data_IF_777764966097
#
_entry.id   IF_777764966097
#
_cell.length_a   1.000
_cell.length_b   1.000
_cell.length_c   1.000
_cell.angle_alpha   90.00
_cell.angle_beta   90.00
_cell.angle_gamma   90.00
#
_symmetry.space_group_name_H-M   'P 1'
#
loop_
_entity.id
_entity.type
_entity.pdbx_description
1 polymer ?
#
# COMPACT_ATOMS: atom_id res chain seq x y z
N UNK A 1 -9.65 2.73 0.54
CA UNK A 1 -8.96 1.81 0.02
C UNK A 1 -7.19 2.34 0.90
N UNK A 2 -6.36 1.52 1.63
CA UNK A 2 -5.23 2.06 2.20
C UNK A 2 -4.48 2.63 1.16
N UNK A 3 -3.98 3.34 1.43
CA UNK A 3 -2.84 4.71 0.69
C UNK A 3 -1.78 4.48 1.30
N UNK A 4 -0.76 5.60 0.92
CA UNK A 4 0.50 5.64 1.61
C UNK A 4 0.67 5.65 3.55
N UNK A 5 0.32 5.85 3.77
CA UNK A 5 0.22 5.74 5.29
C UNK A 5 -0.30 5.22 5.98
N UNK A 6 -1.37 3.76 5.60
CA UNK A 6 -1.65 2.76 5.85
C UNK A 6 -1.03 1.74 5.82
N UNK A 7 -0.09 1.28 4.82
CA UNK A 7 0.69 1.06 4.14
C UNK A 7 1.94 0.50 4.76
N UNK A 8 2.78 2.24 5.07
CA UNK A 8 3.93 2.23 5.64
C UNK A 8 3.63 2.49 6.96
N UNK A 9 2.18 2.21 7.84
CA UNK A 9 2.02 1.80 9.29
C UNK A 9 1.85 0.14 9.17
N UNK A 10 1.62 -0.72 8.18
CA UNK A 10 1.55 -2.13 8.22
C UNK A 10 3.01 -2.84 7.77
N UNK A 11 3.84 -1.70 6.77
CA UNK A 11 5.03 -2.55 6.95
C UNK A 11 6.27 -2.18 8.23
N UNK A 12 5.86 -0.85 8.71
CA UNK A 12 6.13 -0.44 10.03
C UNK A 12 6.11 -1.34 11.05
N UNK A 13 4.85 -2.11 11.25
CA UNK A 13 4.17 -2.78 12.39
C UNK A 13 5.47 -4.34 11.65
N UNK A 14 5.23 -4.85 10.41
CA UNK A 14 5.79 -5.93 9.98
C UNK A 14 6.99 -6.46 10.30
N UNK A 15 7.61 -4.85 9.99
CA UNK A 15 9.90 -5.01 10.49
C UNK A 15 9.96 -5.40 11.68
N UNK A 16 8.89 -5.05 12.40
CA UNK A 16 9.35 -5.30 14.37
C UNK A 16 8.34 -6.59 14.67
N UNK A 17 8.28 -7.62 13.41
CA UNK A 17 7.17 -8.52 14.11
C UNK A 17 7.74 -10.09 13.43
N UNK A 18 7.92 -9.67 12.03
CA UNK A 18 7.95 -10.72 10.71
C UNK A 18 9.68 -10.88 10.32
N UNK A 19 10.10 -9.78 11.15
CA UNK A 19 11.92 -10.19 9.87
C UNK A 19 12.58 -11.37 11.08
N UNK A 20 12.98 -12.03 10.08
CA UNK A 20 14.06 -13.20 11.01
C UNK A 20 12.97 -14.66 11.02
N UNK A 21 11.43 -14.35 10.88
CA UNK A 21 11.08 -15.78 10.79
C UNK A 21 11.05 -16.26 9.92
N UNK A 22 10.43 -17.69 9.94
CA UNK A 22 10.56 -18.56 8.48
C UNK A 22 9.16 -19.24 8.30
N UNK A 23 8.80 -19.38 7.05
CA UNK A 23 7.43 -19.44 6.74
C UNK A 23 7.39 -21.32 6.43
N UNK A 24 6.72 -21.48 7.45
CA UNK A 24 6.33 -23.32 7.70
C UNK A 24 5.08 -23.37 6.79
N UNK A 25 3.92 -22.94 6.84
CA UNK A 25 2.91 -23.00 6.32
C UNK A 25 2.42 -21.86 5.18
N UNK A 26 1.65 -22.06 3.81
CA UNK A 26 0.53 -20.79 3.67
C UNK A 26 -0.75 -21.32 3.15
N UNK A 27 -1.98 -20.84 3.46
CA UNK A 27 -3.18 -21.09 2.90
C UNK A 27 -3.61 -20.09 2.30
N UNK A 28 -4.81 -20.43 1.97
CA UNK A 28 -5.20 -19.41 0.74
C UNK A 28 -6.79 -20.04 0.63
N UNK A 29 -7.99 -19.73 0.66
CA UNK A 29 -9.30 -19.62 0.19
C UNK A 29 -9.76 -19.16 -1.07
N UNK A 30 -8.81 -18.28 -1.75
CA UNK A 30 -9.24 -17.85 -3.22
C UNK A 30 -8.69 -18.62 -3.80
N UNK A 31 -9.52 -18.56 -5.25
CA UNK A 31 -10.01 -19.71 -6.23
C UNK A 31 -10.77 -18.74 -7.29
N UNK A 32 -9.83 -18.24 -8.42
CA UNK A 32 -10.67 -17.44 -9.60
C UNK A 32 -9.97 -18.42 -11.30
N UNK A 33 -10.67 -18.09 -11.48
CA UNK A 33 -10.19 -18.48 -13.63
C UNK A 33 -9.87 -17.25 -14.25
N UNK A 34 -9.80 -15.99 -13.85
CA UNK A 34 -9.63 -14.56 -14.31
C UNK A 34 -7.78 -14.49 -14.85
N UNK A 35 -7.58 -14.46 -15.84
CA UNK A 35 -6.26 -14.48 -16.77
C UNK A 35 -5.97 -13.01 -16.15
N UNK A 36 -6.73 -12.25 -15.77
CA UNK A 36 -5.39 -10.97 -14.94
C UNK A 36 -5.03 -11.36 -13.89
N UNK A 37 -5.19 -12.12 -13.14
CA UNK A 37 -4.58 -12.79 -11.99
C UNK A 37 -4.17 -14.40 -11.75
N UNK A 38 -3.18 -14.70 -13.46
CA UNK A 38 -2.83 -15.70 -13.47
C UNK A 38 -1.42 -16.43 -12.60
N UNK A 39 -0.70 -14.77 -12.48
CA UNK A 39 0.06 -14.76 -10.94
C UNK A 39 -0.27 -13.41 -9.65
N UNK A 40 -0.86 -14.13 -9.46
CA UNK A 40 -1.44 -14.14 -8.01
C UNK A 40 -2.05 -15.44 -7.47
N UNK A 41 -1.79 -15.28 -6.09
CA UNK A 41 -2.09 -16.54 -5.02
C UNK A 41 -3.46 -16.75 -5.23
N UNK A 42 -4.59 -16.06 -5.84
CA UNK A 42 -6.35 -16.41 -6.11
C UNK A 42 -6.25 -17.40 -7.56
N UNK A 43 -5.21 -17.41 -7.94
CA UNK A 43 -5.16 -18.72 -9.03
C UNK A 43 -4.53 -19.79 -8.66
N UNK A 44 -5.18 -20.86 -8.60
CA UNK A 44 -5.00 -21.88 -7.76
C UNK A 44 -3.63 -22.72 -8.37
N UNK A 45 -3.55 -22.68 -10.01
CA UNK A 45 -1.85 -23.18 -9.85
C UNK A 45 -0.68 -22.43 -9.80
N UNK A 46 -1.14 -20.87 -9.71
CA UNK A 46 0.25 -19.83 -9.67
C UNK A 46 0.51 -20.64 -7.52
N UNK A 47 -0.87 -20.49 -7.11
CA UNK A 47 -1.05 -20.92 -5.68
C UNK A 47 0.40 -22.11 -5.19
N UNK A 48 0.22 -23.22 -5.94
CA UNK A 48 1.40 -24.35 -5.72
C UNK A 48 2.50 -24.13 -6.09
N UNK A 49 2.97 -23.35 -7.14
CA UNK A 49 4.27 -22.54 -7.33
C UNK A 49 4.33 -21.44 -5.99
N UNK A 50 3.46 -20.94 -6.02
CA UNK A 50 3.70 -19.81 -4.39
C UNK A 50 4.20 -20.55 -3.81
N UNK A 51 3.14 -21.52 -3.21
CA UNK A 51 3.66 -22.41 -1.94
C UNK A 51 5.05 -23.28 -2.31
N UNK A 52 5.54 -23.63 -2.89
CA UNK A 52 6.91 -24.39 -3.33
C UNK A 52 7.83 -23.20 -2.92
N UNK A 53 7.75 -22.37 -3.31
CA UNK A 53 9.24 -21.33 -3.53
C UNK A 53 9.00 -20.61 -2.25
N UNK A 54 7.98 -20.38 -1.34
CA UNK A 54 8.11 -19.36 -0.33
C UNK A 54 8.08 -20.46 0.79
N UNK A 55 7.82 -21.53 1.14
CA UNK A 55 7.80 -22.95 2.15
C UNK A 55 9.26 -22.74 2.51
N UNK A 56 9.74 -23.31 3.79
CA UNK A 56 11.05 -22.80 4.60
C UNK A 56 12.15 -21.71 4.19
N UNK A 57 11.42 -20.56 3.82
CA UNK A 57 12.17 -19.17 3.05
C UNK A 57 12.17 -18.32 4.50
N UNK A 58 13.50 -17.76 4.83
CA UNK A 58 13.54 -16.55 6.25
C UNK A 58 12.97 -15.37 5.33
N UNK A 59 12.30 -14.62 6.38
CA UNK A 59 11.65 -12.80 5.53
C UNK A 59 13.29 -12.37 6.37
N UNK A 60 14.10 -11.80 5.22
CA UNK A 60 14.69 -10.82 5.53
C UNK A 60 14.32 -9.34 5.64
N UNK A 61 13.26 -8.87 4.63
CA UNK A 61 13.43 -7.03 5.00
C UNK A 61 11.73 -7.50 4.56
N UNK A 62 11.36 -6.17 4.53
CA UNK A 62 10.04 -5.69 4.72
C UNK A 62 10.16 -4.37 4.47
N UNK A 63 9.51 -3.75 3.00
CA UNK A 63 9.92 -2.29 2.24
C UNK A 63 8.41 -2.22 1.65
N UNK A 64 8.38 -0.76 1.46
CA UNK A 64 7.59 -0.52 1.13
C UNK A 64 7.53 0.25 -0.21
N UNK A 65 6.72 0.73 -1.38
CA UNK A 65 7.36 1.03 -2.45
C UNK A 65 5.68 1.13 -2.78
N UNK A 66 4.95 2.73 -2.96
CA UNK A 66 4.08 3.61 -2.59
C UNK A 66 2.77 2.98 -2.21
N UNK A 67 1.84 1.97 -2.55
CA UNK A 67 0.77 1.35 -1.78
C UNK A 67 0.92 -0.08 -1.58
N UNK A 68 1.97 -0.76 -1.90
CA UNK A 68 2.76 -2.49 -2.35
C UNK A 68 3.63 -2.21 -0.99
N UNK A 69 3.37 -3.81 -0.46
CA UNK A 69 3.99 -4.14 0.53
C UNK A 69 4.71 -4.91 0.04
N UNK A 70 6.63 -5.60 0.23
CA UNK A 70 7.03 -5.97 -0.52
C UNK A 70 8.16 -6.73 1.02
N UNK A 71 7.92 -8.12 1.03
CA UNK A 71 8.27 -8.60 2.02
C UNK A 71 9.31 -9.41 1.52
N UNK A 72 10.61 -9.32 1.10
CA UNK A 72 12.00 -10.15 0.60
C UNK A 72 12.39 -11.33 1.23
N UNK A 73 12.53 -12.59 0.98
CA UNK A 73 12.62 -13.41 1.89
C UNK A 73 14.12 -14.56 0.95
N UNK A 74 14.39 -15.17 1.75
CA UNK A 74 15.62 -15.86 1.41
C UNK A 74 15.37 -16.75 -0.16
N UNK A 75 16.33 -16.70 -1.21
CA UNK A 75 16.23 -17.61 -2.39
C UNK A 75 15.68 -16.70 -3.16
N UNK A 76 16.27 -15.06 -3.13
CA UNK A 76 15.87 -13.96 -4.20
C UNK A 76 14.84 -13.59 -4.72
N UNK A 77 13.56 -14.05 -3.25
CA UNK A 77 12.51 -14.21 -4.36
C UNK A 77 11.76 -13.08 -3.30
N UNK A 78 10.69 -11.89 -3.53
CA UNK A 78 9.62 -11.20 -2.87
C UNK A 78 8.20 -11.24 -2.84
N UNK A 79 7.73 -11.72 -1.50
CA UNK A 79 6.09 -11.35 -1.48
C UNK A 79 5.95 -10.17 -1.67
N UNK A 80 4.95 -9.62 -2.86
CA UNK A 80 4.54 -8.72 -3.25
C UNK A 80 2.96 -8.75 -2.96
N UNK A 81 2.12 -7.61 -1.24
CA UNK A 81 0.95 -7.49 -1.46
C UNK A 81 0.61 -6.19 -1.99
N UNK A 82 -0.60 -5.92 -2.32
CA UNK A 82 -1.08 -4.92 -2.63
C UNK A 82 -2.58 -5.30 -1.69
N UNK A 83 -3.00 -3.82 -0.89
CA UNK A 83 -4.11 -4.24 -0.18
C UNK A 83 -5.23 -4.26 -0.58
N UNK A 84 -5.74 -2.93 -2.21
CA UNK A 84 -6.41 -2.82 -2.83
C UNK A 84 -7.67 -1.64 -2.05
N UNK A 85 -8.75 -2.12 -2.05
CA UNK A 85 -9.96 -1.42 -1.03
C UNK A 85 -9.83 -1.73 0.12
N UNK A 86 -10.34 -2.69 0.96
CA UNK A 86 -10.39 -3.52 1.49
C UNK A 86 -9.40 -4.21 2.15
N UNK A 87 -8.49 -5.13 1.95
CA UNK A 87 -7.73 -5.82 2.83
C UNK A 87 -6.34 -5.02 3.53
N UNK A 88 -6.32 -5.58 4.76
CA UNK A 88 -5.33 -5.60 5.68
C UNK A 88 -4.89 -6.85 5.86
N UNK A 89 -3.78 -6.66 6.57
CA UNK A 89 -2.47 -7.53 7.25
C UNK A 89 -2.86 -7.46 8.78
N UNK A 90 -2.91 -8.90 9.75
CA UNK A 90 -3.01 -8.62 11.09
C UNK A 90 -1.76 -9.92 11.15
N UNK A 91 -1.08 -9.67 12.51
CA UNK A 91 -0.05 -10.68 12.81
C UNK A 91 0.06 -11.18 14.41
N UNK A 92 0.00 -12.53 14.52
CA UNK A 92 -0.30 -12.30 16.37
C UNK A 92 -1.46 -13.73 16.27
N UNK A 93 -2.08 -13.53 17.22
CA UNK A 93 -3.77 -14.35 17.32
C UNK A 93 -4.65 -14.00 16.99
N UNK A 94 -5.55 -14.48 15.72
CA UNK A 94 -6.18 -14.25 15.46
C UNK A 94 -7.48 -14.52 16.37
N UNK A 95 -8.02 -13.24 16.79
CA UNK A 95 -9.72 -13.32 16.99
C UNK A 95 -10.47 -12.54 15.83
N UNK A 96 -11.75 -13.50 15.79
CA UNK A 96 -12.86 -13.26 14.70
C UNK A 96 -13.45 -11.97 15.24
N UNK A 97 -13.85 -10.99 14.67
CA UNK A 97 -14.60 -10.04 14.82
C UNK A 97 -15.46 -9.62 13.31
N UNK A 98 -16.84 -9.26 13.81
CA UNK A 98 -17.09 -8.47 12.59
C UNK A 98 -16.52 -8.18 11.79
N UNK A 99 -15.59 -7.16 11.84
CA UNK A 99 -14.57 -6.47 10.39
C UNK A 99 -13.49 -7.49 10.12
N UNK A 100 -12.92 -8.32 11.34
CA UNK A 100 -11.73 -8.56 10.60
C UNK A 100 -12.19 -10.22 10.45
N UNK A 101 -13.61 -11.01 9.86
CA UNK A 101 -13.76 -11.72 9.42
C UNK A 101 -13.35 -12.46 8.32
N UNK A 102 -13.03 -11.80 7.24
CA UNK A 102 -12.91 -12.00 5.91
C UNK A 102 -11.42 -12.56 5.42
N UNK A 103 -10.56 -13.23 6.46
CA UNK A 103 -9.22 -13.97 6.05
C UNK A 103 -9.37 -14.89 4.81
N UNK A 104 -8.60 -14.29 4.08
CA UNK A 104 -8.29 -15.28 2.79
C UNK A 104 -7.22 -15.86 2.24
N UNK A 105 -6.43 -15.46 3.08
CA UNK A 105 -4.95 -16.07 3.04
C UNK A 105 -4.34 -16.04 4.39
N UNK A 106 -3.31 -16.64 4.80
CA UNK A 106 -2.22 -16.73 5.93
C UNK A 106 -0.78 -17.62 5.69
N UNK A 107 -0.43 -16.94 6.30
CA UNK A 107 1.30 -17.82 6.43
C UNK A 107 1.52 -17.95 7.86
N UNK A 108 1.87 -19.35 7.91
CA UNK A 108 2.50 -20.06 9.43
C UNK A 108 3.89 -19.77 9.56
N UNK A 109 4.27 -19.03 10.75
CA UNK A 109 5.91 -19.30 10.82
C UNK A 109 6.12 -20.22 12.33
N UNK A 110 7.38 -20.58 11.74
CA UNK A 110 8.15 -21.33 12.83
C UNK A 110 8.11 -21.15 14.52
N UNK A 111 7.68 -19.77 14.21
CA UNK A 111 7.30 -19.53 16.14
C UNK A 111 5.46 -19.47 16.56
N UNK A 112 4.89 -20.55 15.53
CA UNK A 112 3.64 -21.31 15.89
C UNK A 112 2.84 -19.68 15.50
N UNK A 113 2.92 -18.55 15.82
CA UNK A 113 2.21 -17.04 15.19
C UNK A 113 1.88 -16.93 13.42
N UNK A 114 1.06 -16.58 13.20
CA UNK A 114 0.45 -16.13 11.81
C UNK A 114 0.19 -15.07 11.19
N UNK A 115 0.60 -14.95 10.08
CA UNK A 115 0.75 -13.62 9.50
C UNK A 115 -0.93 -13.39 8.82
N UNK A 116 -2.02 -12.72 9.24
CA UNK A 116 -3.30 -13.08 8.00
C UNK A 116 -3.36 -11.99 6.78
N UNK A 117 -3.85 -12.10 6.01
CA UNK A 117 -4.72 -11.40 4.97
C UNK A 117 -6.20 -11.31 4.66
N UNK A 118 -6.79 -10.41 5.41
CA UNK A 118 -8.46 -10.23 5.24
C UNK A 118 -8.80 -9.32 4.37
N UNK A 119 -9.58 -9.34 3.86
CA UNK A 119 -10.06 -8.72 2.46
C UNK A 119 -11.48 -9.32 1.94
N UNK A 120 -12.25 -8.22 3.00
CA UNK A 120 -13.77 -8.35 2.42
C UNK A 120 -14.22 -8.36 0.61
N UNK A 121 -13.67 -7.81 -0.16
CA UNK A 121 -13.94 -7.68 -1.51
C UNK A 121 -13.08 -8.92 -2.15
N UNK A 122 -12.43 -9.43 -1.38
CA UNK A 122 -11.65 -10.19 -2.44
C UNK A 122 -10.56 -9.22 -3.61
N UNK A 123 -10.27 -8.49 -3.75
CA UNK A 123 -9.59 -7.73 -4.55
C UNK A 123 -8.06 -7.35 -4.17
N UNK A 124 -7.48 -7.84 -3.18
CA UNK A 124 -6.01 -7.38 -2.72
C UNK A 124 -5.43 -8.55 -3.65
N UNK A 125 -4.40 -8.71 -3.66
CA UNK A 125 -3.11 -9.06 -4.88
C UNK A 125 -2.18 -9.55 -3.86
N UNK A 126 -2.33 -10.34 -4.00
CA UNK A 126 -0.66 -11.17 -2.99
C UNK A 126 0.06 -12.02 -4.44
N UNK A 127 1.04 -11.85 -4.63
CA UNK A 127 1.72 -12.29 -5.85
C UNK A 127 3.54 -12.76 -5.78
N UNK A 128 4.42 -13.21 -5.98
CA UNK A 128 6.01 -13.73 -5.70
C UNK A 128 6.77 -13.19 -6.76
N UNK A 129 7.30 -12.60 -6.45
CA UNK A 129 8.43 -11.73 -7.79
C UNK A 129 9.91 -12.26 -7.56
N UNK A 130 10.50 -12.25 -8.35
CA UNK A 130 12.29 -12.10 -8.35
C UNK A 130 12.45 -10.46 -7.87
N UNK A 131 13.23 -10.52 -6.77
CA UNK A 131 14.02 -9.64 -6.28
C UNK A 131 14.97 -8.31 -7.05
N UNK A 132 15.46 -9.29 -7.45
CA UNK A 132 16.39 -8.78 -8.65
C UNK A 132 15.97 -7.55 -9.98
N UNK A 133 14.49 -8.26 -9.79
CA UNK A 133 13.73 -7.36 -10.85
C UNK A 133 12.22 -6.69 -10.54
N UNK A 134 11.79 -6.78 -9.03
CA UNK A 134 11.48 -6.21 -8.39
C UNK A 134 10.81 -5.12 -9.08
N UNK A 135 11.77 -4.31 -8.83
CA UNK A 135 11.42 -2.62 -9.70
C UNK A 135 11.13 -2.45 -11.21
N UNK A 136 11.22 -3.23 -11.60
CA UNK A 136 11.12 -3.46 -13.31
C UNK A 136 9.58 -4.27 -13.58
N UNK A 137 9.30 -4.69 -12.61
CA UNK A 137 7.50 -5.63 -12.97
C UNK A 137 6.78 -4.42 -13.42
N UNK A 138 5.83 -5.25 -13.86
CA UNK A 138 4.54 -4.47 -14.09
C UNK A 138 3.65 -3.79 -12.82
N UNK A 139 4.36 -4.63 -11.82
CA UNK A 139 3.71 -4.03 -10.28
C UNK A 139 4.39 -2.31 -9.93
N UNK A 140 5.29 -2.14 -10.53
CA UNK A 140 6.37 -1.31 -10.00
C UNK A 140 7.20 -0.22 -10.62
N UNK A 141 7.08 -0.54 -12.18
CA UNK A 141 7.97 0.01 -13.18
C UNK A 141 7.53 1.36 -13.15
N UNK A 142 6.06 1.59 -13.50
CA UNK A 142 5.17 2.87 -13.96
C UNK A 142 5.16 4.00 -12.53
N UNK A 143 5.75 3.52 -11.47
CA UNK A 143 5.20 4.49 -10.17
C UNK A 143 6.28 5.59 -10.08
N UNK A 144 5.42 6.55 -9.64
CA UNK A 144 6.56 8.32 -10.04
C UNK A 144 6.65 7.48 -8.59
N UNK A 145 7.68 8.78 -8.51
CA UNK A 145 8.75 9.08 -7.38
C UNK A 145 7.82 9.22 -6.01
N UNK A 146 8.32 8.94 -4.51
CA UNK A 146 7.94 8.74 -3.24
C UNK A 146 7.65 10.21 -2.77
N UNK A 147 6.57 10.44 -2.41
CA UNK A 147 6.28 11.97 -1.53
C UNK A 147 6.89 11.94 -0.29
N UNK A 148 7.57 10.98 0.23
CA UNK A 148 8.35 11.45 1.56
C UNK A 148 10.05 11.51 1.54
N UNK A 149 10.39 11.16 0.33
CA UNK A 149 11.85 11.22 0.44
C UNK A 149 12.82 12.21 0.20
N UNK A 150 13.56 11.70 0.84
CA UNK A 150 14.53 13.70 0.61
C UNK A 150 15.08 13.88 -0.51
N UNK A 151 15.13 13.14 -1.80
CA UNK A 151 15.26 13.68 -2.99
C UNK A 151 14.24 14.08 -3.66
N UNK A 152 12.91 14.03 -3.14
CA UNK A 152 11.59 14.41 -4.07
C UNK A 152 11.58 16.40 -3.38
N UNK A 153 12.10 16.84 -4.16
CA UNK A 153 12.05 18.24 -4.09
C UNK A 153 10.69 19.03 -5.01
N UNK A 154 10.49 20.42 -4.65
CA UNK A 154 9.37 21.35 -5.34
C UNK A 154 9.77 21.19 -6.71
N UNK A 155 11.10 20.83 -7.19
CA UNK A 155 11.27 21.36 -8.79
C UNK A 155 11.31 19.63 -9.49
N UNK A 156 11.51 18.95 -8.86
CA UNK A 156 10.83 17.01 -9.08
C UNK A 156 9.47 17.35 -9.35
N UNK A 157 8.49 17.58 -8.00
CA UNK A 157 7.50 17.82 -8.00
C UNK A 157 6.68 18.51 -9.13
N UNK A 158 6.96 19.52 -9.29
CA UNK A 158 6.61 20.47 -10.90
C UNK A 158 7.02 19.96 -11.76
N UNK A 159 7.96 19.41 -12.40
CA UNK A 159 8.59 18.63 -13.42
C UNK A 159 7.19 16.92 -13.41
N UNK A 160 6.98 16.50 -12.49
CA UNK A 160 6.04 15.70 -12.36
C UNK A 160 4.69 16.01 -12.53
N UNK A 161 4.47 17.15 -12.47
CA UNK A 161 2.89 17.63 -12.61
C UNK A 161 2.51 17.58 -14.10
N UNK A 162 4.00 19.02 -14.52
CA UNK A 162 4.06 19.04 -15.95
C UNK A 162 4.20 17.94 -16.77
N UNK A 163 3.83 16.78 -16.82
CA UNK A 163 3.27 15.66 -17.85
C UNK A 163 2.09 15.64 -18.00
N UNK A 164 1.05 16.34 -17.16
CA UNK A 164 -0.42 16.43 -17.28
C UNK A 164 -0.84 17.89 -17.15
N UNK A 165 -0.53 18.78 -17.74
CA UNK A 165 -0.86 19.99 -17.61
C UNK A 165 -2.34 20.47 -17.76
N UNK A 166 -3.11 19.54 -18.60
CA UNK A 166 -4.36 19.83 -18.67
C UNK A 166 -5.07 19.21 -17.67
N UNK A 167 -4.75 18.39 -17.03
CA UNK A 167 -5.42 18.00 -15.82
C UNK A 167 -5.92 18.48 -14.50
N UNK A 168 -7.01 18.25 -14.22
CA UNK A 168 -7.11 18.33 -13.09
C UNK A 168 -6.68 17.88 -11.72
N UNK A 169 -6.12 19.25 -10.68
CA UNK A 169 -5.24 18.26 -10.06
C UNK A 169 -5.21 17.49 -9.21
N UNK A 170 -5.93 17.44 -8.60
CA UNK A 170 -6.95 16.04 -7.79
C UNK A 170 -6.49 14.86 -8.67
N UNK A 171 -6.83 14.55 -9.84
CA UNK A 171 -6.75 13.45 -10.32
C UNK A 171 -5.80 13.70 -10.95
N UNK A 172 -4.91 13.96 -10.76
CA UNK A 172 -3.12 14.28 -11.49
C UNK A 172 -2.49 13.79 -10.24
N UNK A 173 -2.72 14.30 -9.01
CA UNK A 173 -2.59 13.64 -7.81
C UNK A 173 -2.74 12.21 -7.40
N UNK A 174 -3.88 11.83 -7.64
CA UNK A 174 -4.01 10.66 -7.32
C UNK A 174 -3.31 9.56 -8.24
N UNK A 175 -2.68 9.99 -9.76
CA UNK A 175 -2.53 9.37 -10.41
C UNK A 175 -0.85 8.45 -10.25
N UNK A 176 -0.67 7.02 -9.82
CA UNK A 176 0.34 6.96 -9.19
C UNK A 176 1.72 6.94 -10.26
N UNK A 177 1.82 7.55 -11.17
CA UNK A 177 2.33 7.50 -12.78
C UNK A 177 3.06 8.92 -12.22
N UNK A 178 2.44 9.68 -11.73
CA UNK A 178 2.90 11.20 -11.33
C UNK A 178 3.33 11.38 -9.86
N UNK A 179 3.07 10.64 -9.16
CA UNK A 179 3.26 10.80 -7.51
C UNK A 179 2.99 10.10 -6.83
N UNK A 180 3.71 9.03 -6.19
CA UNK A 180 3.31 7.37 -5.69
C UNK A 180 2.85 7.86 -4.14
N UNK A 181 1.63 7.09 -4.04
CA UNK A 181 1.33 6.32 -2.88
C UNK A 181 -0.36 8.04 -2.23
N UNK A 182 -0.40 8.83 -3.28
CA UNK A 182 -1.82 9.90 -2.35
C UNK A 182 -2.81 8.79 -3.38
N UNK A 183 -3.53 8.97 -2.86
CA UNK A 183 -5.46 8.32 -3.27
C UNK A 183 -6.26 9.30 -2.74
N UNK A 184 -7.70 8.95 -2.78
CA UNK A 184 -8.67 9.97 -2.71
C UNK A 184 -8.36 10.98 -1.47
N UNK A 185 -8.57 9.74 -0.09
CA UNK A 185 -8.63 10.24 1.00
C UNK A 185 -7.58 11.67 1.06
N UNK A 186 -5.99 11.29 0.71
CA UNK A 186 -5.15 12.13 1.15
C UNK A 186 -4.59 13.34 -0.11
N UNK A 187 -5.75 12.93 -1.49
CA UNK A 187 -6.07 14.07 -2.13
C UNK A 187 -6.02 15.43 -1.81
N UNK A 188 -7.89 14.71 -1.10
CA UNK A 188 -8.65 15.85 -0.61
C UNK A 188 -8.61 16.64 0.17
N UNK A 189 -7.68 15.75 1.47
CA UNK A 189 -7.10 16.94 2.53
C UNK A 189 -5.90 17.44 1.94
N UNK A 190 -5.00 17.27 1.08
CA UNK A 190 -3.86 17.45 0.47
C UNK A 190 -4.80 19.39 -0.15
N UNK A 191 -5.79 18.97 -0.64
CA UNK A 191 -6.02 19.88 -1.65
C UNK A 191 -6.74 21.17 -1.07
N UNK A 192 -7.65 21.00 -0.04
CA UNK A 192 -8.30 21.49 1.20
C UNK A 192 -7.18 22.90 1.76
N UNK A 193 -6.58 22.16 2.52
CA UNK A 193 -5.76 22.02 3.69
C UNK A 193 -4.59 23.29 2.59
N UNK A 194 -4.33 23.54 1.91
CA UNK A 194 -3.29 24.21 0.75
C UNK A 194 -4.41 24.99 -0.25
N UNK A 195 -5.53 25.18 0.08
CA UNK A 195 -7.05 25.98 -0.83
C UNK A 195 -6.83 26.21 -2.14
N UNK A 196 -6.40 24.72 -2.37
CA UNK A 196 -6.87 24.72 -4.13
C UNK A 196 -7.64 24.04 -4.46
N UNK A 197 -8.87 24.51 -5.42
CA UNK A 197 -10.12 23.73 -6.15
C UNK A 197 -9.56 22.48 -6.13
N UNK A 198 -10.01 21.44 -6.56
CA UNK A 198 -9.63 19.89 -7.13
C UNK A 198 -9.76 20.18 -8.76
N UNK A 199 -10.58 21.12 -9.05
CA UNK A 199 -10.84 21.15 -10.39
C UNK A 199 -9.81 21.79 -11.36
N UNK A 200 -8.84 22.54 -10.44
CA UNK A 200 -7.64 23.55 -10.87
C UNK A 200 -7.25 22.66 -12.05
N UNK A 201 -6.95 22.98 -13.11
CA UNK A 201 -5.61 22.27 -13.93
C UNK A 201 -4.54 22.35 -13.36
N UNK A 202 -3.68 22.00 -13.77
CA UNK A 202 -1.95 21.87 -13.37
C UNK A 202 -1.57 22.70 -13.98
N UNK A 203 -1.69 23.66 -15.14
CA UNK A 203 -1.50 24.48 -16.06
C UNK A 203 -1.72 25.86 -15.41
N UNK A 204 -2.67 25.98 -14.57
CA UNK A 204 -3.01 27.45 -13.85
C UNK A 204 -2.87 26.70 -12.63
N UNK A 205 -2.13 26.74 -12.32
CA UNK A 205 -1.53 26.25 -10.59
C UNK A 205 -0.55 27.36 -10.19
N UNK A 206 -0.64 28.62 -9.64
CA UNK A 206 0.66 29.23 -9.50
C UNK A 206 1.15 29.20 -8.49
N UNK A 207 2.64 29.39 -8.69
CA UNK A 207 4.22 29.14 -8.63
C UNK A 207 3.93 28.88 -6.36
N UNK A 208 3.08 30.06 -6.08
CA UNK A 208 2.77 29.77 -4.79
C UNK A 208 1.93 28.35 -3.84
N UNK A 209 0.87 28.34 -4.94
CA UNK A 209 -0.16 27.35 -4.48
C UNK A 209 0.34 25.58 -5.12
N UNK A 210 1.55 26.26 -5.68
CA UNK A 210 2.31 24.75 -5.90
C UNK A 210 3.31 24.10 -4.54
N UNK A 211 4.01 25.65 -4.25
CA UNK A 211 4.81 25.27 -3.13
C UNK A 211 3.91 25.27 -1.62
N UNK A 212 2.49 25.56 -1.55
CA UNK A 212 1.53 25.11 -0.60
C UNK A 212 1.33 23.64 -0.86
N UNK A 213 1.14 22.98 -2.25
CA UNK A 213 0.53 21.46 -1.93
C UNK A 213 1.56 20.43 -2.12
N UNK A 214 2.78 20.89 -2.13
CA UNK A 214 3.87 20.39 -2.02
C UNK A 214 4.22 20.35 -0.39
N UNK A 215 4.51 21.22 0.37
CA UNK A 215 4.36 21.30 2.00
C UNK A 215 3.24 20.68 2.55
N UNK A 216 1.97 20.99 1.96
CA UNK A 216 0.99 19.95 2.62
C UNK A 216 1.04 18.38 2.44
N UNK A 217 1.23 17.90 1.13
CA UNK A 217 1.87 16.84 0.69
C UNK A 217 2.56 15.98 1.92
N UNK A 218 3.62 16.84 2.21
CA UNK A 218 4.43 15.97 3.00
C UNK A 218 3.96 15.67 4.64
N UNK A 219 3.39 16.56 5.16
CA UNK A 219 2.84 17.49 6.08
C UNK A 219 1.25 16.05 6.50
N UNK A 220 0.10 15.87 5.38
CA UNK A 220 -0.84 15.13 5.49
C UNK A 220 -0.36 13.88 5.54
N UNK A 221 0.72 13.66 4.77
CA UNK A 221 1.16 12.02 4.88
C UNK A 221 1.68 11.48 5.99
N UNK A 222 2.69 12.10 6.73
CA UNK A 222 3.15 12.53 7.65
C UNK A 222 1.93 11.99 8.61
N UNK A 223 0.92 13.15 8.59
CA UNK A 223 -0.10 13.17 9.64
C UNK A 223 -0.81 11.67 9.78
N UNK A 224 -1.25 11.00 9.02
CA UNK A 224 -1.64 10.01 8.63
C UNK A 224 -0.78 8.57 8.79
N UNK A 225 0.61 8.61 8.73
CA UNK A 225 1.42 7.57 9.23
C UNK A 225 1.26 8.07 10.68
N UNK A 226 1.30 8.80 11.24
CA UNK A 226 1.34 9.08 12.68
C UNK A 226 0.01 8.94 12.98
N UNK A 227 -0.99 9.14 12.64
CA UNK A 227 -2.51 8.27 13.81
C UNK A 227 -2.66 7.53 12.94
N UNK A 228 -1.39 6.48 11.95
CA UNK A 228 -1.78 4.80 12.53
C UNK A 228 -3.10 4.26 10.83
N UNK A 229 -2.43 5.51 9.96
CA UNK A 229 -3.70 5.78 8.59
C UNK A 229 -5.21 5.69 9.09
N UNK A 230 -5.84 6.05 7.92
CA UNK A 230 -7.60 6.17 7.96
C UNK A 230 -8.18 4.64 7.89
N UNK A 231 -9.27 4.57 8.82
CA UNK A 231 -9.80 3.78 9.17
C UNK A 231 -11.26 3.69 8.82
N UNK A 232 -11.75 4.94 8.11
CA UNK A 232 -13.65 5.02 7.77
C UNK A 232 -14.48 3.54 7.34
N UNK A 233 -13.34 2.78 6.60
CA UNK A 233 -13.70 1.57 5.64
C UNK A 233 -13.07 0.34 7.13
N UNK A 234 -12.64 -0.15 5.87
CA UNK A 234 -11.65 -1.84 6.77
C UNK A 234 -10.73 -1.90 7.02
N UNK A 235 -9.81 -0.77 6.43
CA UNK A 235 -8.81 -1.02 7.02
C UNK A 235 -8.22 -0.91 8.60
N UNK A 236 -7.33 -2.00 8.66
CA UNK A 236 -6.57 -2.53 10.24
C UNK A 236 -5.56 -2.34 10.11
N UNK A 237 -4.75 -1.85 11.16
CA UNK A 237 -3.24 -2.27 11.32
C UNK A 237 -2.74 -3.98 11.67
N UNK A 238 -1.86 -3.88 12.01
CA UNK A 238 -1.11 -5.22 12.05
C UNK A 238 -1.57 -6.03 13.66
N UNK A 239 -2.70 -5.02 14.33
CA UNK A 239 -2.98 -6.09 15.42
C UNK A 239 -4.74 -6.21 15.36
N UNK A 240 -4.63 -5.54 14.32
CA UNK A 240 -6.47 -5.54 13.85
C UNK A 240 -7.06 -4.55 14.50
N UNK A 241 -6.32 -3.26 14.55
CA UNK A 241 -7.07 -2.40 15.28
C UNK A 241 -7.08 -0.88 14.51
N UNK A 242 -8.11 -0.26 14.63
CA UNK A 242 -8.42 0.99 13.42
C UNK A 242 -7.15 2.20 13.70
N UNK A 243 -6.61 2.60 12.68
CA UNK A 243 -6.27 4.07 12.69
C UNK A 243 -7.07 4.94 13.06
N UNK A 244 -6.40 6.44 12.92
CA UNK A 244 -6.92 7.48 13.70
C UNK A 244 -7.16 8.39 13.15
N UNK A 245 -6.62 8.63 11.73
CA UNK A 245 -6.95 9.87 10.57
C UNK A 245 -8.18 10.07 10.36
N UNK A 246 -9.19 8.98 10.11
CA UNK A 246 -10.51 9.48 10.24
C UNK A 246 -11.03 10.75 11.08
N UNK A 247 -10.51 10.52 12.18
CA UNK A 247 -10.99 11.69 13.15
C UNK A 247 -10.56 13.09 12.86
N UNK A 248 -9.61 13.15 11.89
CA UNK A 248 -8.83 14.53 11.79
C UNK A 248 -9.19 15.27 10.30
N UNK A 249 -10.30 14.53 9.25
CA UNK A 249 -10.99 14.83 8.44
C UNK A 249 -11.00 16.18 8.40
N UNK A 250 -10.93 17.44 7.36
CA UNK A 250 -11.38 18.38 7.46
C UNK A 250 -12.20 18.58 6.16
N UNK A 251 -11.87 17.54 4.73
CA UNK A 251 -12.66 18.25 3.80
C UNK A 251 -13.56 16.61 3.52
N UNK A 252 -12.37 15.02 2.96
CA UNK A 252 -12.83 14.12 3.16
C UNK A 252 -14.09 13.42 3.67
N UNK A 253 -14.96 12.66 3.13
CA UNK A 253 -16.18 12.47 4.02
C UNK A 253 -16.25 10.77 3.42
#
# INVERSE_FOLDING_TARGET
MPELPEVETTTKGLRKTIIGLIIKDVWTDLSTKDKRQQYAIANPKFFKIFKKEVLNKKILSVERRAKNILINISGEKTILVHMKMTGHLMYGEYKKDPINRFVHFTITFNNKEKLYFSDARKFGKITLIDTKIAHETKHLNNIGPEPLEKQFTLEKFKERLNKKPNGKIKTVLIDQSIIAGIGNIYSDEILWKAGVHPEKKVSNIKEKELKLIFKTIKETLKKGINFGGDSMSDYRNIYGLPGKFQLHHEAYR
#
